data_IF_678121271916
#
_entry.id   IF_678121271916
#
_cell.length_a   1.000
_cell.length_b   1.000
_cell.length_c   1.000
_cell.angle_alpha   90.00
_cell.angle_beta   90.00
_cell.angle_gamma   90.00
#
_symmetry.space_group_name_H-M   'P 1'
#
loop_
_entity.id
_entity.type
_entity.pdbx_description
1 polymer ?
#
# COMPACT_ATOMS: atom_id res chain seq x y z
N UNK A 1 -68.30 -11.30 18.27
CA UNK A 1 -67.70 -11.08 17.58
C UNK A 1 -66.02 -11.09 18.00
N UNK A 2 -65.43 -11.82 17.49
CA UNK A 2 -63.97 -12.11 17.85
C UNK A 2 -62.76 -11.41 17.54
N UNK A 3 -62.53 -11.20 18.82
CA UNK A 3 -61.32 -10.26 18.78
C UNK A 3 -60.45 -10.81 18.15
N UNK A 4 -59.21 -10.21 16.87
CA UNK A 4 -58.37 -10.97 15.61
C UNK A 4 -57.07 -10.04 16.66
N UNK A 5 -56.07 -10.74 17.44
CA UNK A 5 -54.41 -10.58 17.85
C UNK A 5 -53.94 -11.25 16.51
N UNK A 6 -53.98 -9.57 15.81
CA UNK A 6 -52.34 -10.29 14.70
C UNK A 6 -51.02 -9.31 15.38
N UNK A 7 -49.87 -10.74 15.27
CA UNK A 7 -48.75 -10.09 16.16
C UNK A 7 -48.00 -9.29 14.78
N UNK A 8 -47.43 -8.47 15.48
CA UNK A 8 -46.03 -7.58 14.99
C UNK A 8 -45.06 -8.49 14.67
N UNK A 9 -44.47 -9.08 13.38
CA UNK A 9 -43.52 -9.56 13.18
C UNK A 9 -42.44 -8.49 12.58
N UNK A 10 -41.34 -8.24 13.92
CA UNK A 10 -39.91 -7.80 13.50
C UNK A 10 -39.28 -8.37 12.90
N UNK A 11 -39.21 -7.29 11.70
CA UNK A 11 -37.52 -7.51 10.72
C UNK A 11 -36.70 -7.41 10.58
N UNK A 12 -35.51 -7.78 11.25
CA UNK A 12 -34.32 -7.03 11.79
C UNK A 12 -33.14 -7.36 10.51
N UNK A 13 -32.83 -6.05 9.40
CA UNK A 13 -32.01 -6.25 8.69
C UNK A 13 -31.12 -5.85 9.10
N UNK A 14 -30.10 -7.09 9.03
CA UNK A 14 -28.80 -7.38 8.95
C UNK A 14 -28.04 -6.27 7.67
N UNK A 15 -28.16 -5.11 8.21
CA UNK A 15 -26.87 -3.88 7.35
C UNK A 15 -25.21 -4.45 7.58
N UNK A 16 -25.11 -5.33 6.49
CA UNK A 16 -23.31 -5.43 6.42
C UNK A 16 -22.70 -4.44 6.06
N UNK A 17 -21.66 -3.61 6.91
CA UNK A 17 -20.87 -2.81 6.65
C UNK A 17 -19.39 -3.18 6.02
N UNK A 18 -19.54 -2.51 4.22
CA UNK A 18 -18.82 -3.03 3.86
C UNK A 18 -17.32 -2.32 4.30
N UNK A 19 -16.44 -3.32 4.60
CA UNK A 19 -14.98 -3.04 5.24
C UNK A 19 -14.38 -1.93 4.18
N UNK A 20 -14.09 -1.07 4.54
CA UNK A 20 -12.94 -0.46 3.58
C UNK A 20 -11.54 -1.23 3.39
N UNK A 21 -11.53 -2.05 2.83
CA UNK A 21 -10.00 -2.45 2.40
C UNK A 21 -9.22 -1.11 1.82
N UNK A 22 -8.13 -0.32 2.88
CA UNK A 22 -7.29 0.75 2.42
C UNK A 22 -6.98 0.17 1.57
N UNK A 23 -6.56 0.21 0.39
CA UNK A 23 -5.71 -0.41 -0.33
C UNK A 23 -3.77 0.10 0.02
N UNK A 24 -3.11 -0.99 0.14
CA UNK A 24 -2.20 -1.34 0.80
C UNK A 24 -1.12 -0.08 1.04
N UNK A 25 -0.63 0.29 2.45
CA UNK A 25 0.61 1.41 2.59
C UNK A 25 1.81 1.08 2.35
N UNK A 26 1.77 0.28 0.90
CA UNK A 26 3.83 -0.29 0.81
C UNK A 26 3.73 1.28 -0.65
N UNK A 27 2.61 1.66 -1.29
CA UNK A 27 2.96 2.14 -2.54
C UNK A 27 3.59 3.59 -1.67
N UNK A 28 4.37 4.18 -2.50
CA UNK A 28 4.77 5.42 -2.56
C UNK A 28 6.76 5.76 -2.39
N UNK A 29 7.03 6.79 -1.84
CA UNK A 29 8.47 6.76 -1.53
C UNK A 29 8.94 6.38 -0.11
N UNK A 30 9.87 5.40 -0.06
CA UNK A 30 10.92 4.64 1.16
C UNK A 30 12.56 5.47 0.77
N UNK A 31 12.62 5.67 2.00
CA UNK A 31 13.83 5.91 3.08
C UNK A 31 14.95 4.62 3.12
N UNK A 32 15.90 3.83 2.28
CA UNK A 32 16.69 3.52 2.96
C UNK A 32 17.49 3.91 4.33
N UNK A 33 17.74 3.11 5.39
CA UNK A 33 18.34 3.68 6.65
C UNK A 33 19.72 4.86 6.52
N UNK A 34 20.57 4.09 6.70
CA UNK A 34 21.95 5.36 6.92
C UNK A 34 22.45 6.07 5.79
N UNK A 35 21.85 5.45 4.41
CA UNK A 35 22.23 5.82 3.14
C UNK A 35 20.77 6.57 2.31
N UNK A 36 21.31 7.69 1.85
CA UNK A 36 20.41 8.42 1.28
C UNK A 36 19.66 8.52 -0.17
N UNK A 37 19.93 6.61 -0.10
CA UNK A 37 18.85 5.65 -1.30
C UNK A 37 17.47 5.63 -0.43
N UNK A 38 16.90 6.32 -2.01
CA UNK A 38 15.75 6.28 -1.78
C UNK A 38 14.31 5.43 -2.95
N UNK A 39 13.87 4.51 -2.87
CA UNK A 39 13.14 3.97 -3.57
C UNK A 39 11.43 4.27 -3.38
N UNK A 40 11.05 3.98 -5.11
CA UNK A 40 9.67 4.78 -5.10
C UNK A 40 8.82 3.51 -5.58
N UNK A 41 7.84 2.88 -4.64
CA UNK A 41 7.19 1.68 -4.88
C UNK A 41 5.79 2.16 -5.58
N UNK A 42 5.30 1.60 -6.53
CA UNK A 42 4.62 1.71 -7.40
C UNK A 42 3.59 0.33 -7.82
N UNK A 43 2.50 0.66 -8.26
CA UNK A 43 1.37 -0.52 -9.33
C UNK A 43 1.89 -0.30 -10.71
N UNK A 44 2.62 -2.11 -11.07
CA UNK A 44 3.22 -2.30 -12.37
C UNK A 44 2.23 -3.11 -12.83
N UNK A 45 1.13 -3.11 -13.86
CA UNK A 45 0.21 -4.20 -13.97
C UNK A 45 -0.47 -5.20 -13.03
N UNK A 46 -0.76 -4.16 -12.07
CA UNK A 46 -1.05 -4.85 -10.87
C UNK A 46 -0.27 -6.00 -10.25
N UNK A 47 1.06 -5.58 -9.97
CA UNK A 47 2.17 -6.36 -9.32
C UNK A 47 2.76 -5.29 -8.77
N UNK A 48 3.53 -5.46 -7.68
CA UNK A 48 4.46 -4.81 -6.91
C UNK A 48 5.92 -4.22 -7.67
N UNK A 49 6.06 -2.85 -7.96
CA UNK A 49 7.75 -2.78 -8.58
C UNK A 49 8.06 -1.06 -7.52
N UNK A 50 9.54 -1.42 -7.58
CA UNK A 50 10.28 -0.48 -7.09
C UNK A 50 11.24 0.05 -7.81
N UNK A 51 11.22 1.50 -7.86
CA UNK A 51 12.27 2.03 -8.99
C UNK A 51 13.41 3.15 -8.22
N UNK A 52 14.54 3.54 -8.58
CA UNK A 52 14.95 4.84 -7.75
C UNK A 52 13.95 6.12 -7.87
N UNK A 53 14.61 7.21 -7.25
CA UNK A 53 13.59 8.19 -7.17
C UNK A 53 14.24 8.94 -8.18
N UNK A 54 13.12 10.07 -8.56
CA UNK A 54 14.01 10.67 -9.83
C UNK A 54 15.04 11.83 -9.08
N UNK A 55 15.04 11.75 -7.54
CA UNK A 55 16.42 12.71 -7.37
C UNK A 55 17.67 11.73 -7.26
N UNK A 56 17.89 10.54 -7.23
CA UNK A 56 19.08 9.65 -7.84
C UNK A 56 18.98 9.99 -9.26
N UNK A 57 18.39 10.42 -10.35
CA UNK A 57 18.25 10.60 -11.54
C UNK A 57 19.36 11.93 -12.05
N UNK A 58 20.10 12.63 -11.36
CA UNK A 58 20.54 14.02 -11.93
C UNK A 58 22.11 13.92 -12.43
N UNK A 59 22.27 12.07 -13.44
CA UNK A 59 23.26 12.14 -14.26
C UNK A 59 21.95 11.64 -15.70
N UNK A 60 21.26 12.49 -15.38
CA UNK A 60 19.97 11.92 -16.48
C UNK A 60 19.58 10.92 -17.16
N UNK A 61 19.68 9.93 -16.72
CA UNK A 61 19.68 8.41 -17.34
C UNK A 61 17.91 8.09 -16.50
N UNK A 62 17.26 6.84 -16.94
CA UNK A 62 15.84 6.98 -16.48
C UNK A 62 16.15 6.00 -15.14
N UNK A 63 15.27 6.54 -14.76
CA UNK A 63 15.02 5.83 -13.06
C UNK A 63 15.15 4.24 -13.20
N UNK A 64 16.40 3.40 -12.33
CA UNK A 64 16.44 1.98 -12.41
C UNK A 64 15.23 1.31 -11.36
N UNK A 65 15.16 0.29 -12.40
CA UNK A 65 13.83 -0.70 -11.82
C UNK A 65 14.51 -2.07 -10.78
N UNK A 66 14.33 -1.42 -9.86
CA UNK A 66 15.06 -2.13 -8.27
C UNK A 66 14.40 -3.35 -8.11
N UNK A 67 12.51 -2.90 -7.76
CA UNK A 67 11.87 -4.02 -7.59
C UNK A 67 11.26 -4.58 -8.64
N UNK A 68 11.22 -5.82 -9.52
CA UNK A 68 10.28 -6.30 -10.79
C UNK A 68 9.33 -6.86 -10.00
N UNK A 69 7.85 -6.88 -10.58
CA UNK A 69 7.37 -7.21 -10.85
C UNK A 69 6.69 -8.41 -9.29
N UNK A 70 6.55 -8.24 -8.38
CA UNK A 70 6.56 -8.66 -7.33
C UNK A 70 4.96 -9.19 -7.09
N UNK A 71 4.93 -10.30 -6.30
CA UNK A 71 3.46 -10.55 -6.56
C UNK A 71 2.90 -11.04 -4.66
N UNK A 72 2.02 -10.56 -4.58
CA UNK A 72 1.49 -10.64 -2.86
C UNK A 72 1.73 -12.32 -2.73
N UNK A 73 2.06 -12.55 -1.63
CA UNK A 73 2.41 -13.65 -1.13
C UNK A 73 1.84 -14.21 0.67
N UNK A 74 1.13 -12.89 0.68
CA UNK A 74 0.95 -13.32 2.49
C UNK A 74 0.13 -11.85 2.85
N UNK A 75 -0.45 -11.68 3.85
CA UNK A 75 -0.89 -10.09 4.66
C UNK A 75 0.68 -9.72 4.70
N UNK A 76 0.83 -8.56 4.00
CA UNK A 76 1.53 -7.18 3.88
C UNK A 76 3.41 -7.88 3.64
N UNK A 77 2.90 -9.12 2.61
CA UNK A 77 3.87 -9.83 2.11
C UNK A 77 4.23 -10.03 0.52
N UNK A 78 5.08 -9.22 -0.10
CA UNK A 78 5.02 -9.64 -1.30
C UNK A 78 6.65 -10.78 -2.07
N UNK A 79 6.40 -10.91 -3.06
CA UNK A 79 7.87 -11.57 -3.27
C UNK A 79 8.29 -11.37 -4.83
N UNK A 80 9.15 -11.05 -5.46
CA UNK A 80 9.74 -10.84 -6.72
C UNK A 80 11.53 -10.45 -7.10
N UNK A 81 11.76 -10.39 -7.49
CA UNK A 81 13.18 -9.77 -8.16
C UNK A 81 14.43 -8.74 -7.84
N UNK A 82 14.70 -9.09 -7.31
CA UNK A 82 15.38 -7.51 -7.00
C UNK A 82 16.52 -7.26 -7.89
N UNK A 83 16.96 -6.00 -8.70
CA UNK A 83 18.42 -5.55 -9.67
C UNK A 83 18.88 -4.82 -8.76
N UNK A 84 20.27 -5.18 -8.32
CA UNK A 84 21.04 -4.46 -7.86
C UNK A 84 22.12 -3.81 -9.18
N UNK A 85 21.63 -2.20 -8.93
CA UNK A 85 22.45 -1.84 -10.77
C UNK A 85 23.99 -1.64 -10.22
N UNK A 86 24.65 -1.83 -8.92
CA UNK A 86 25.99 -1.44 -8.77
C UNK A 86 26.75 -2.48 -9.55
N UNK A 87 26.09 -3.95 -8.97
CA UNK A 87 26.87 -5.22 -9.80
C UNK A 87 26.37 -5.81 -10.96
N UNK A 88 24.64 -5.75 -11.04
CA UNK A 88 24.18 -5.80 -12.63
C UNK A 88 23.50 -7.12 -11.97
N UNK A 89 23.59 -7.69 -10.93
CA UNK A 89 22.83 -9.14 -10.89
C UNK A 89 21.13 -9.26 -10.17
N UNK A 90 20.58 -9.98 -10.24
CA UNK A 90 19.12 -9.98 -9.84
C UNK A 90 19.08 -11.17 -8.37
N UNK A 91 18.73 -10.59 -7.45
CA UNK A 91 18.24 -11.73 -6.31
C UNK A 91 16.97 -11.87 -5.92
N UNK A 92 16.48 -12.93 -5.31
CA UNK A 92 15.52 -13.52 -5.17
C UNK A 92 15.14 -12.52 -4.15
N UNK A 93 14.07 -11.49 -4.19
CA UNK A 93 13.69 -10.35 -3.36
C UNK A 93 11.85 -10.91 -2.35
N UNK A 94 11.86 -10.53 -0.89
CA UNK A 94 10.98 -10.45 -0.20
C UNK A 94 10.83 -9.22 0.38
N UNK A 95 9.64 -8.87 0.30
CA UNK A 95 9.07 -7.18 0.59
C UNK A 95 8.02 -7.60 2.16
N UNK A 96 8.50 -7.05 2.99
CA UNK A 96 7.76 -7.69 4.30
C UNK A 96 7.07 -5.88 4.50
N UNK A 97 5.49 -5.70 4.82
CA UNK A 97 5.21 -3.90 5.27
C UNK A 97 5.14 -3.79 6.90
N UNK A 98 6.15 -3.60 7.65
CA UNK A 98 5.70 -3.56 9.05
C UNK A 98 4.99 -1.77 9.33
N UNK A 99 3.38 -1.89 9.61
CA UNK A 99 3.13 -1.05 9.81
C UNK A 99 3.07 -0.14 10.93
N UNK A 100 3.55 1.13 11.13
CA UNK A 100 2.75 2.07 10.39
C UNK A 100 3.53 2.56 8.95
N UNK A 101 5.24 2.53 9.29
CA UNK A 101 5.81 3.41 8.46
C UNK A 101 7.04 2.69 8.08
N UNK A 102 7.21 1.42 8.47
CA UNK A 102 8.60 0.36 8.01
C UNK A 102 8.21 -0.23 7.11
N UNK A 103 9.37 -1.02 6.08
CA UNK A 103 9.39 -2.03 5.17
C UNK A 103 10.68 -3.07 5.48
N UNK A 104 10.71 -3.77 5.25
CA UNK A 104 11.87 -4.81 5.00
C UNK A 104 11.36 -5.52 3.98
N UNK A 105 13.17 -5.43 3.39
CA UNK A 105 13.22 -5.61 2.18
C UNK A 105 14.42 -6.81 1.94
N UNK A 106 14.31 -8.02 1.67
CA UNK A 106 14.99 -9.11 1.83
C UNK A 106 15.79 -9.53 0.43
N UNK A 107 16.47 -9.56 0.11
CA UNK A 107 17.24 -9.90 -1.25
C UNK A 107 17.97 -11.14 -0.71
N UNK A 108 18.15 -12.19 -1.52
CA UNK A 108 18.93 -13.45 -1.32
C UNK A 108 19.68 -14.04 -2.75
N UNK A 109 21.17 -14.28 -2.42
CA UNK A 109 21.33 -14.92 -4.08
C UNK A 109 21.06 -16.12 -4.07
N UNK A 110 21.19 -17.14 -3.00
CA UNK A 110 20.67 -18.25 -2.73
C UNK A 110 19.97 -18.44 -1.70
N UNK A 111 19.14 -19.84 -1.41
CA UNK A 111 18.55 -20.07 -0.25
C UNK A 111 18.45 -19.84 0.86
N UNK A 112 19.58 -19.58 1.25
CA UNK A 112 20.33 -19.06 2.46
C UNK A 112 20.68 -18.16 2.88
N UNK A 113 21.25 -17.66 1.84
CA UNK A 113 22.19 -16.40 1.79
C UNK A 113 21.58 -15.28 1.20
N UNK A 114 21.31 -14.77 2.48
CA UNK A 114 19.81 -13.47 2.34
C UNK A 114 20.74 -12.22 3.22
N UNK A 115 20.29 -10.71 2.45
CA UNK A 115 20.70 -9.69 3.33
C UNK A 115 19.75 -9.06 3.53
N UNK A 116 19.34 -8.68 4.81
CA UNK A 116 17.86 -7.66 5.23
C UNK A 116 18.10 -6.52 5.03
N UNK A 117 17.20 -5.56 5.05
CA UNK A 117 17.62 -3.56 4.90
C UNK A 117 16.08 -3.39 5.55
N UNK A 118 16.11 -2.18 6.87
CA UNK A 118 15.02 -1.28 6.57
C UNK A 118 15.16 -0.27 6.05
N UNK A 119 13.86 0.28 5.73
CA UNK A 119 13.03 1.15 4.83
C UNK A 119 12.42 2.31 5.80
N UNK A 120 12.07 3.63 6.09
CA UNK A 120 11.00 4.06 6.69
C UNK A 120 10.61 4.95 5.80
N UNK A 121 9.28 4.98 5.65
CA UNK A 121 8.47 5.62 5.12
C UNK A 121 8.89 7.59 4.54
N UNK A 122 8.89 7.82 3.67
CA UNK A 122 9.14 9.00 3.32
C UNK A 122 8.50 10.04 3.49
N UNK A 123 8.59 11.39 4.51
CA UNK A 123 7.47 12.50 4.86
C UNK A 123 7.22 13.10 3.70
N UNK A 124 8.39 12.81 2.06
CA UNK A 124 8.32 13.51 1.00
C UNK A 124 7.01 12.54 0.35
N UNK A 125 5.54 13.33 -0.52
CA UNK A 125 4.43 12.63 -1.60
C UNK A 125 4.88 12.31 -2.11
N UNK A 126 4.91 11.29 -3.29
CA UNK A 126 5.30 10.78 -4.25
C UNK A 126 4.68 11.83 -5.93
N UNK A 127 5.16 12.40 -6.21
CA UNK A 127 4.84 13.46 -7.09
C UNK A 127 3.93 12.77 -7.99
N UNK A 128 4.08 11.09 -8.24
CA UNK A 128 3.21 11.08 -9.53
C UNK A 128 1.87 10.11 -8.76
N UNK A 129 1.75 9.53 -7.34
CA UNK A 129 0.99 8.84 -6.88
C UNK A 129 -0.59 9.36 -7.15
N UNK A 130 -1.11 9.07 -7.52
CA UNK A 130 -2.83 9.49 -7.68
C UNK A 130 -3.39 9.60 -6.32
N UNK A 131 -3.69 10.34 -5.76
CA UNK A 131 -4.14 10.66 -4.71
C UNK A 131 -5.16 9.43 -4.32
N UNK A 132 -5.24 8.84 -3.02
CA UNK A 132 -5.94 7.86 -2.89
C UNK A 132 -7.41 8.30 -2.79
N UNK A 133 -8.02 8.26 -3.97
CA UNK A 133 -9.33 8.50 -4.45
C UNK A 133 -10.14 8.04 -3.23
N UNK A 134 -10.55 9.48 -2.41
CA UNK A 134 -11.35 9.00 -1.37
C UNK A 134 -12.78 8.14 -1.90
N UNK A 135 -12.75 7.18 -1.25
CA UNK A 135 -14.24 6.02 -1.98
C UNK A 135 -15.17 6.60 -1.03
N UNK A 136 -15.67 7.63 -2.36
CA UNK A 136 -16.84 8.24 -2.05
C UNK A 136 -17.90 7.28 -0.86
N UNK A 137 -18.22 7.54 0.09
CA UNK A 137 -18.99 7.10 0.70
C UNK A 137 -20.21 8.55 0.85
N UNK A 138 -20.83 8.15 0.76
CA UNK A 138 -22.45 9.46 0.74
C UNK A 138 -21.52 10.39 1.78
N UNK A 139 -21.92 12.07 1.68
CA UNK A 139 -21.56 12.92 2.85
C UNK A 139 -23.08 12.69 3.58
N UNK A 140 -22.34 12.24 4.70
CA UNK A 140 -23.53 12.50 5.76
C UNK A 140 -24.56 14.02 5.52
N UNK A 141 -25.76 14.10 5.20
CA UNK A 141 -26.65 15.00 5.04
C UNK A 141 -26.89 15.64 6.59
N UNK A 142 -26.23 16.95 6.78
CA UNK A 142 -26.37 17.94 7.78
C UNK A 142 -27.31 17.94 7.93
N UNK A 143 -27.65 17.66 9.40
CA UNK A 143 -29.17 18.13 10.02
C UNK A 143 -29.04 19.63 10.28
N UNK A 144 -30.07 19.46 9.51
CA UNK A 144 -30.49 21.33 9.82
C UNK A 144 -31.14 21.76 11.29
N UNK A 145 -30.64 22.02 12.51
CA UNK A 145 -31.13 22.77 13.40
C UNK A 145 -31.94 23.49 13.06
N UNK A 146 -32.91 23.65 12.73
CA UNK A 146 -34.32 24.60 12.66
C UNK A 146 -34.56 25.00 14.16
N UNK A 147 -34.21 26.19 14.85
CA UNK A 147 -34.34 26.51 15.76
C UNK A 147 -36.02 27.01 15.87
N UNK A 148 -36.81 26.87 16.92
CA UNK A 148 -38.48 27.50 16.78
C UNK A 148 -38.57 28.66 16.93
N UNK A 149 -39.19 29.31 16.40
CA UNK A 149 -40.48 30.53 16.95
C UNK A 149 -41.92 29.75 16.71
#
# INVERSE_FOLDING_TARGET
MKHGRLALVALALLVGSPSLATEPPIYGVWLRDEHEERLEFYDCDGKLCAREDNVVSIYGGPPKIILRSAVKAGANQWKGELFNPENGKTYSGKIQYNPPNQLTLTGCLIAFLCQSETWTRSDKTPANSPAPTPLHGPAAPTAAHGKPK
#
